data_IF_491797512431
#
_entry.id   IF_491797512431
#
_cell.length_a   1.000
_cell.length_b   1.000
_cell.length_c   1.000
_cell.angle_alpha   90.00
_cell.angle_beta   90.00
_cell.angle_gamma   90.00
#
_symmetry.space_group_name_H-M   'P 1'
#
loop_
_entity.id
_entity.type
_entity.pdbx_description
1 polymer ?
#
# COMPACT_ATOMS: atom_id res chain seq x y z
N UNK A 1 12.73 7.24 -1.13
CA UNK A 1 11.35 6.09 -1.73
C UNK A 1 11.39 5.34 -0.39
N UNK A 2 10.14 4.52 -0.78
CA UNK A 2 9.13 3.74 0.52
C UNK A 2 8.66 2.55 -0.55
N UNK A 3 9.28 1.41 -0.10
CA UNK A 3 8.78 -0.17 -0.46
C UNK A 3 7.17 -0.22 -0.37
N UNK A 4 6.59 -0.52 -1.04
CA UNK A 4 4.97 -0.81 -1.18
C UNK A 4 4.45 -2.34 -1.73
N UNK A 5 4.25 -3.10 -0.79
CA UNK A 5 3.29 -4.53 -1.38
C UNK A 5 2.51 -4.66 -1.95
N UNK A 6 1.46 -5.08 -2.79
CA UNK A 6 0.35 -5.31 -2.96
C UNK A 6 0.21 -7.10 -2.47
N UNK A 7 -1.15 -7.32 -2.31
CA UNK A 7 -1.18 -8.63 -1.88
C UNK A 7 -2.96 -9.07 -2.11
N UNK A 8 -3.09 -9.68 -2.21
CA UNK A 8 -4.75 -10.36 -2.56
C UNK A 8 -5.01 -11.11 -1.24
N UNK A 9 -6.07 -11.18 -0.71
CA UNK A 9 -6.50 -12.18 0.28
C UNK A 9 -7.24 -13.37 -0.27
N UNK A 10 -6.72 -14.54 0.14
CA UNK A 10 -7.22 -15.68 -0.26
C UNK A 10 -8.12 -16.16 1.50
N UNK A 11 -8.34 -17.43 1.05
CA UNK A 11 -8.73 -18.42 2.00
C UNK A 11 -7.93 -18.94 2.97
N UNK A 12 -6.76 -18.69 2.04
CA UNK A 12 -4.98 -19.51 3.14
C UNK A 12 -4.46 -18.34 3.92
N UNK A 13 -4.83 -17.15 3.55
CA UNK A 13 -4.44 -15.56 4.06
C UNK A 13 -3.66 -14.71 2.66
N UNK A 14 -2.41 -14.21 2.84
CA UNK A 14 -2.23 -13.53 1.98
C UNK A 14 -1.14 -13.72 0.72
N UNK A 15 -1.41 -13.66 -0.67
CA UNK A 15 -0.20 -14.02 -1.46
C UNK A 15 0.11 -12.54 -1.73
N UNK A 16 1.04 -12.42 -1.67
CA UNK A 16 2.00 -11.24 -2.64
C UNK A 16 1.64 -11.03 -4.15
N UNK A 17 1.32 -10.07 -4.58
CA UNK A 17 0.58 -9.98 -6.05
C UNK A 17 2.08 -9.15 -7.06
N UNK A 18 2.72 -8.06 -6.42
CA UNK A 18 3.37 -7.10 -6.87
C UNK A 18 4.15 -6.13 -5.58
N UNK A 19 5.34 -5.89 -5.86
CA UNK A 19 6.51 -4.88 -5.13
C UNK A 19 6.94 -3.69 -5.41
N UNK A 20 6.74 -2.70 -4.97
CA UNK A 20 7.49 -1.46 -5.60
C UNK A 20 8.07 -0.40 -4.76
N UNK A 21 8.66 0.45 -4.94
CA UNK A 21 9.11 1.21 -4.32
C UNK A 21 8.42 2.70 -4.90
N UNK A 22 7.95 3.66 -4.25
CA UNK A 22 7.57 4.69 -4.84
C UNK A 22 8.76 5.73 -5.38
N UNK A 23 8.66 6.29 -6.31
CA UNK A 23 9.33 7.27 -7.38
C UNK A 23 9.20 8.21 -6.16
N UNK A 24 10.36 9.40 -6.63
CA UNK A 24 10.34 10.79 -6.19
C UNK A 24 9.58 11.53 -5.31
N UNK A 25 8.60 11.49 -5.95
CA UNK A 25 7.17 12.39 -5.77
C UNK A 25 6.17 11.61 -4.85
N UNK A 26 6.67 10.20 -4.28
CA UNK A 26 6.04 9.63 -3.56
C UNK A 26 4.95 8.46 -4.09
N UNK A 27 4.90 8.43 -5.50
CA UNK A 27 3.83 7.84 -5.98
C UNK A 27 4.33 6.09 -6.75
N UNK A 28 3.24 5.34 -6.75
CA UNK A 28 3.14 4.03 -7.94
C UNK A 28 2.19 4.31 -8.78
N UNK A 29 2.65 4.16 -9.94
CA UNK A 29 1.32 4.95 -10.57
C UNK A 29 0.34 3.74 -11.05
N UNK A 30 1.02 2.24 -11.38
CA UNK A 30 0.09 0.99 -10.87
C UNK A 30 0.81 0.40 -10.35
N UNK A 31 0.44 -0.75 -9.93
CA UNK A 31 1.22 -2.54 -9.62
C UNK A 31 0.69 -3.35 -10.62
N UNK A 32 1.87 -3.86 -11.20
CA UNK A 32 2.15 -5.16 -12.26
C UNK A 32 0.79 -6.25 -11.84
N UNK A 33 -0.42 -6.42 -12.03
CA UNK A 33 -1.10 -7.14 -11.85
C UNK A 33 -1.64 -8.08 -13.29
N UNK A 34 -1.45 -9.67 -13.62
CA UNK A 34 -1.69 -10.03 -14.52
C UNK A 34 -3.69 -10.51 -14.47
N UNK A 35 -4.25 -10.60 -13.39
CA UNK A 35 -5.55 -11.12 -13.17
C UNK A 35 -6.12 -10.26 -12.45
N UNK A 36 -6.69 -9.10 -11.81
CA UNK A 36 -7.09 -8.35 -10.97
C UNK A 36 -8.71 -8.49 -10.89
N UNK A 37 -9.46 -9.38 -9.78
CA UNK A 37 -10.63 -9.87 -10.02
C UNK A 37 -11.26 -9.13 -8.57
N UNK A 38 -12.44 -9.33 -8.60
CA UNK A 38 -13.29 -9.16 -7.48
C UNK A 38 -12.69 -9.74 -6.32
N UNK A 39 -12.57 -9.16 -4.73
CA UNK A 39 -11.84 -9.69 -3.84
C UNK A 39 -12.06 -8.80 -3.03
N UNK A 40 -10.80 -8.97 -2.14
CA UNK A 40 -10.00 -8.09 -1.33
C UNK A 40 -8.37 -8.23 -1.37
N UNK A 41 -8.30 -6.79 -1.23
CA UNK A 41 -6.24 -6.73 -1.33
C UNK A 41 -5.70 -6.09 0.16
N UNK A 42 -4.56 -5.89 -0.04
CA UNK A 42 -3.89 -5.42 0.89
C UNK A 42 -2.92 -4.54 0.32
N UNK A 43 -2.24 -3.60 1.01
CA UNK A 43 -1.40 -2.64 0.96
C UNK A 43 -0.75 -2.25 2.22
N UNK A 44 0.56 -3.12 1.68
CA UNK A 44 1.51 -2.69 3.01
C UNK A 44 3.05 -2.05 2.58
N UNK A 45 2.88 -0.88 3.61
CA UNK A 45 3.63 0.47 3.08
C UNK A 45 5.09 0.22 4.17
N UNK A 46 6.00 0.16 4.07
CA UNK A 46 7.41 -0.34 4.51
C UNK A 46 7.86 1.21 5.42
N UNK A 47 6.96 1.92 6.00
CA UNK A 47 7.32 3.07 6.60
C UNK A 47 8.16 3.35 7.52
N UNK A 48 8.53 2.12 8.63
CA UNK A 48 9.89 1.98 9.42
C UNK A 48 11.45 2.27 8.82
N UNK A 49 11.44 1.73 7.70
CA UNK A 49 12.92 1.94 6.66
C UNK A 49 12.94 3.51 6.47
N UNK A 50 11.49 3.99 5.92
CA UNK A 50 11.50 5.54 5.85
C UNK A 50 11.70 6.78 6.56
N UNK A 51 11.22 6.29 7.76
CA UNK A 51 11.66 7.14 8.94
C UNK A 51 13.05 6.89 9.52
N UNK A 52 13.44 5.50 9.68
CA UNK A 52 14.67 5.48 9.80
C UNK A 52 15.73 6.18 9.27
N UNK A 53 15.52 6.12 7.72
CA UNK A 53 16.45 7.03 6.50
C UNK A 53 16.44 8.04 7.06
N UNK A 54 15.30 8.70 7.17
CA UNK A 54 15.30 10.21 8.25
C UNK A 54 15.76 10.58 9.52
N UNK A 55 16.32 9.64 10.43
CA UNK A 55 16.80 9.58 11.45
C UNK A 55 15.81 10.07 12.48
N UNK A 56 14.49 9.89 11.84
CA UNK A 56 13.34 10.24 12.97
C UNK A 56 13.04 9.01 13.14
N UNK A 57 12.34 9.05 15.02
CA UNK A 57 11.48 7.91 15.45
C UNK A 57 10.00 7.88 14.91
N UNK A 58 9.67 6.94 14.83
CA UNK A 58 8.46 6.43 14.52
C UNK A 58 7.61 5.33 15.38
N UNK A 59 6.24 5.63 15.01
CA UNK A 59 5.24 4.63 16.02
C UNK A 59 5.50 3.10 15.54
N UNK A 60 5.25 3.21 13.91
CA UNK A 60 4.64 2.59 13.30
C UNK A 60 5.86 1.69 12.18
N UNK A 61 5.95 0.38 12.67
CA UNK A 61 6.66 -0.27 11.53
C UNK A 61 6.43 -0.42 10.59
N UNK A 62 5.16 -0.51 10.04
CA UNK A 62 4.56 -0.32 8.67
C UNK A 62 3.03 0.10 9.19
N UNK A 63 2.44 0.06 7.60
CA UNK A 63 0.93 0.27 7.56
C UNK A 63 0.28 0.21 6.66
N UNK A 64 -0.66 -1.27 7.28
CA UNK A 64 -1.49 -2.38 6.55
C UNK A 64 -2.86 -1.79 6.14
N UNK A 65 -3.05 -1.78 4.87
CA UNK A 65 -4.51 -1.13 4.18
C UNK A 65 -4.94 -2.47 3.88
N UNK A 66 -6.25 -2.27 4.13
CA UNK A 66 -7.01 -3.62 3.49
C UNK A 66 -8.26 -2.93 3.01
N UNK A 67 -8.29 -3.28 1.70
CA UNK A 67 -9.78 -2.30 0.81
C UNK A 67 -10.04 -3.40 0.10
N UNK A 68 -11.88 -3.24 -0.47
CA UNK A 68 -12.38 -4.21 -1.24
C UNK A 68 -12.51 -3.73 -2.95
N UNK A 69 -12.38 -4.59 -3.56
CA UNK A 69 -12.21 -4.61 -5.35
C UNK A 69 -13.70 -5.11 -5.64
N UNK A 70 -15.12 -3.98 -5.32
CA UNK A 70 -15.99 -4.64 -5.94
C UNK A 70 -16.41 -4.95 -7.30
N UNK A 71 -15.72 -3.72 -8.11
CA UNK A 71 -15.44 -3.47 -9.81
C UNK A 71 -14.32 -3.31 -10.12
N UNK A 72 -14.10 -4.34 -11.22
CA UNK A 72 -12.00 -4.07 -11.98
C UNK A 72 -11.80 -3.17 -12.59
N UNK A 73 -13.42 -2.49 -13.21
CA UNK A 73 -13.21 -1.90 -14.20
C UNK A 73 -13.06 -0.23 -13.81
N UNK A 74 -12.91 0.49 -12.15
CA UNK A 74 -12.47 1.19 -11.25
C UNK A 74 -10.99 1.72 -11.81
N UNK A 75 -10.64 2.95 -11.52
CA UNK A 75 -9.55 3.06 -10.51
C UNK A 75 -9.28 3.02 -8.93
N UNK A 76 -8.22 2.60 -8.75
CA UNK A 76 -8.28 2.96 -7.16
C UNK A 76 -7.27 3.26 -6.71
N UNK A 77 -7.34 4.79 -5.98
CA UNK A 77 -6.04 5.19 -5.96
C UNK A 77 -6.40 5.36 -4.64
N UNK A 78 -5.44 4.96 -3.39
CA UNK A 78 -5.36 4.44 -2.08
C UNK A 78 -4.11 5.37 -1.35
N UNK A 79 -4.35 7.10 -1.16
CA UNK A 79 -3.06 7.48 -0.54
C UNK A 79 -3.28 7.07 0.39
N UNK A 80 -1.88 7.48 1.10
CA UNK A 80 -1.26 7.80 2.42
C UNK A 80 -0.80 8.86 2.85
N UNK A 81 -1.32 9.56 3.62
CA UNK A 81 -0.66 10.91 4.61
C UNK A 81 -0.19 10.26 6.33
N UNK A 82 0.86 10.74 5.88
CA UNK A 82 1.90 10.12 7.16
C UNK A 82 2.59 10.64 8.01
N UNK A 83 2.61 10.98 9.44
CA UNK A 83 3.72 11.78 10.24
C UNK A 83 4.27 10.34 10.94
N UNK A 84 5.37 10.89 12.24
CA UNK A 84 5.77 9.67 12.66
C UNK A 84 4.96 9.26 13.61
N UNK A 85 3.70 9.74 14.15
CA UNK A 85 2.51 9.05 15.17
C UNK A 85 1.50 9.16 14.68
N UNK A 86 1.37 9.31 13.45
CA UNK A 86 -0.40 9.22 12.89
C UNK A 86 -0.05 9.43 11.33
N UNK A 87 -1.53 8.29 10.71
CA UNK A 87 -1.86 8.13 9.51
C UNK A 87 -2.98 8.84 9.60
N UNK A 88 -3.36 8.33 8.05
CA UNK A 88 -4.63 8.71 7.53
C UNK A 88 -4.52 7.88 5.92
N UNK A 89 -5.68 7.49 5.44
CA UNK A 89 -5.74 6.88 4.28
C UNK A 89 -7.29 7.57 3.44
N UNK A 90 -7.61 6.79 2.66
CA UNK A 90 -8.85 7.38 1.98
C UNK A 90 -9.05 6.30 0.82
N UNK A 91 -10.20 6.20 -0.02
CA UNK A 91 -10.20 5.70 -1.53
C UNK A 91 -10.41 7.22 -2.26
N UNK A 92 -9.04 7.55 -2.72
CA UNK A 92 -9.31 8.62 -4.07
C UNK A 92 -9.82 8.06 -4.92
N UNK A 93 -10.18 9.38 -5.94
CA UNK A 93 -11.11 9.62 -7.41
C UNK A 93 -9.63 9.43 -8.61
#
# INVERSE_FOLDING_TARGET
QVLVKLFEETSHGYILIDEQFTDADGRIQAFNVDSFIRGHYQLVVEVGDYFQALNTNSFYPRVCIDFKVNDIHQHFHVPLLISPFSYSTYRGS
#
